data_IF_280893065188
#
_entry.id   IF_280893065188
#
_cell.length_a   1.000
_cell.length_b   1.000
_cell.length_c   1.000
_cell.angle_alpha   90.00
_cell.angle_beta   90.00
_cell.angle_gamma   90.00
#
_symmetry.space_group_name_H-M   'P 1'
#
loop_
_entity.id
_entity.type
_entity.pdbx_description
1 polymer ?
#
# COMPACT_ATOMS: atom_id res chain seq x y z
N UNK A 1 17.49 6.72 3.46
CA UNK A 1 18.05 7.71 3.23
C UNK A 1 17.63 8.39 1.94
N UNK A 2 17.15 9.68 1.44
CA UNK A 2 16.94 9.98 0.57
C UNK A 2 17.77 11.24 0.14
N UNK A 3 18.11 11.54 -1.25
CA UNK A 3 18.51 12.44 -1.83
C UNK A 3 17.93 12.44 -3.33
N UNK A 4 17.56 13.98 -3.43
CA UNK A 4 16.85 14.67 -4.26
C UNK A 4 15.64 13.75 -4.59
N UNK A 5 14.91 13.15 -3.87
CA UNK A 5 13.41 12.51 -3.63
C UNK A 5 13.93 11.27 -3.99
N UNK A 6 14.61 10.57 -3.89
CA UNK A 6 15.07 9.46 -4.75
C UNK A 6 15.78 8.45 -3.27
N UNK A 7 15.33 7.05 -3.38
CA UNK A 7 16.13 6.55 -1.76
C UNK A 7 17.60 5.78 -2.01
N UNK A 8 18.35 6.08 -1.90
CA UNK A 8 19.72 5.82 -1.55
C UNK A 8 20.12 5.29 -0.71
N UNK A 9 19.70 4.33 0.48
CA UNK A 9 20.50 3.46 1.40
C UNK A 9 19.34 3.24 2.28
N UNK A 10 19.24 1.82 2.89
CA UNK A 10 18.34 1.71 3.81
C UNK A 10 19.22 1.60 5.02
N UNK A 11 19.33 2.45 6.02
CA UNK A 11 19.79 3.11 7.21
C UNK A 11 19.60 2.03 8.46
N UNK A 12 18.35 1.40 8.65
CA UNK A 12 18.09 0.77 9.55
C UNK A 12 16.70 -0.02 9.23
N UNK A 13 17.33 -1.45 9.65
CA UNK A 13 16.40 -2.24 10.15
C UNK A 13 15.95 -2.91 11.39
N UNK A 14 14.35 -2.89 11.82
CA UNK A 14 13.88 -2.80 12.72
C UNK A 14 13.54 -4.18 12.88
N UNK A 15 13.89 -5.50 13.72
CA UNK A 15 12.52 -6.08 13.17
C UNK A 15 12.38 -6.42 14.97
N UNK A 16 11.26 -6.56 15.55
CA UNK A 16 10.81 -6.92 16.69
C UNK A 16 9.82 -8.71 16.21
N UNK A 17 10.45 -9.52 16.77
CA UNK A 17 9.73 -10.70 16.52
C UNK A 17 9.26 -11.61 17.94
N UNK A 18 8.32 -12.30 18.08
CA UNK A 18 7.80 -13.27 18.98
C UNK A 18 8.58 -14.62 18.59
N UNK A 19 9.24 -15.25 20.10
CA UNK A 19 9.78 -16.34 19.85
C UNK A 19 9.25 -17.00 21.46
N UNK A 20 9.96 -18.46 21.38
CA UNK A 20 9.63 -19.75 22.48
C UNK A 20 10.81 -18.89 23.62
N UNK A 21 10.88 -19.29 24.64
CA UNK A 21 11.53 -18.78 25.65
C UNK A 21 12.49 -19.85 25.35
N UNK A 22 12.79 -20.39 24.69
CA UNK A 22 13.97 -21.49 24.85
C UNK A 22 13.95 -21.79 23.36
N UNK A 23 15.48 -21.79 22.96
CA UNK A 23 15.82 -22.03 21.09
C UNK A 23 16.75 -23.09 21.36
N UNK A 24 17.07 -24.23 20.52
CA UNK A 24 17.90 -25.24 20.67
C UNK A 24 18.44 -25.58 21.83
N UNK A 25 17.95 -25.43 23.29
CA UNK A 25 18.71 -25.43 24.81
C UNK A 25 19.24 -24.19 25.28
N UNK A 26 19.00 -23.24 24.06
CA UNK A 26 19.54 -22.05 24.66
C UNK A 26 18.66 -21.06 25.43
N UNK A 27 18.65 -20.22 26.49
CA UNK A 27 17.60 -19.34 27.32
C UNK A 27 18.30 -18.38 27.41
N UNK A 28 19.32 -17.90 27.18
CA UNK A 28 20.03 -16.83 27.45
C UNK A 28 20.08 -16.15 26.59
N UNK A 29 19.34 -14.66 27.28
CA UNK A 29 18.63 -13.57 26.41
C UNK A 29 19.87 -13.17 25.11
N UNK A 30 21.22 -13.16 25.59
CA UNK A 30 21.81 -12.16 24.40
C UNK A 30 22.33 -13.60 23.01
N UNK A 31 22.37 -14.59 23.01
CA UNK A 31 22.62 -15.67 22.94
C UNK A 31 21.36 -15.79 21.96
N UNK A 32 20.22 -15.81 22.30
CA UNK A 32 18.90 -15.91 21.94
C UNK A 32 18.81 -14.91 20.77
N UNK A 33 19.51 -13.62 20.94
CA UNK A 33 18.86 -12.61 20.41
C UNK A 33 19.94 -12.89 19.20
N UNK A 34 20.78 -12.77 19.06
CA UNK A 34 21.94 -13.51 18.53
C UNK A 34 21.77 -14.19 17.04
N UNK A 35 21.15 -15.59 17.74
CA UNK A 35 20.92 -16.75 17.00
C UNK A 35 19.61 -16.17 16.17
N UNK A 36 18.52 -15.53 16.54
CA UNK A 36 17.49 -14.96 16.07
C UNK A 36 17.98 -13.76 14.85
N UNK A 37 18.86 -13.12 15.01
CA UNK A 37 19.08 -11.83 14.60
C UNK A 37 19.74 -12.44 13.15
N UNK A 38 20.87 -13.37 13.25
CA UNK A 38 20.92 -14.59 11.99
C UNK A 38 20.14 -14.72 11.43
N UNK A 39 19.27 -15.69 11.82
CA UNK A 39 18.31 -16.29 11.30
C UNK A 39 17.29 -15.33 10.62
N UNK A 40 17.01 -14.31 11.49
CA UNK A 40 16.22 -13.32 10.19
C UNK A 40 16.84 -12.66 9.07
N UNK A 41 18.18 -12.25 9.31
CA UNK A 41 19.17 -11.73 8.18
C UNK A 41 18.86 -12.47 7.11
N UNK A 42 19.31 -14.22 7.37
CA UNK A 42 18.90 -14.52 5.89
C UNK A 42 17.54 -15.45 5.77
N UNK A 43 16.89 -15.49 6.74
CA UNK A 43 15.60 -16.12 6.05
C UNK A 43 14.47 -15.07 5.63
N UNK A 44 14.98 -14.06 6.25
CA UNK A 44 13.67 -12.73 6.10
C UNK A 44 14.38 -11.34 5.56
N UNK A 45 15.48 -10.79 5.87
CA UNK A 45 15.93 -9.68 5.35
C UNK A 45 16.32 -9.51 3.74
N UNK A 46 16.99 -11.12 3.52
CA UNK A 46 17.41 -11.38 2.38
C UNK A 46 16.52 -11.14 1.34
N UNK A 47 15.56 -12.39 1.75
CA UNK A 47 14.32 -12.90 0.65
C UNK A 47 13.21 -11.41 0.90
N UNK A 48 13.01 -11.17 1.35
CA UNK A 48 11.89 -10.00 1.40
C UNK A 48 12.47 -8.55 0.78
N UNK A 49 14.13 -8.43 0.74
CA UNK A 49 14.52 -7.72 -0.12
C UNK A 49 15.31 -8.15 -1.20
N UNK A 50 15.04 -9.15 -1.75
CA UNK A 50 15.28 -9.82 -3.27
C UNK A 50 15.11 -9.43 -4.32
N UNK A 51 14.31 -8.45 -4.23
CA UNK A 51 13.36 -7.87 -5.51
C UNK A 51 13.71 -6.18 -6.02
N UNK A 52 14.26 -6.08 -4.58
CA UNK A 52 14.70 -4.31 -4.52
C UNK A 52 15.73 -4.15 -5.00
N UNK A 53 15.41 -3.05 -5.58
CA UNK A 53 16.94 -2.08 -6.15
C UNK A 53 17.63 -1.84 -5.46
N UNK A 54 17.17 -1.24 -4.75
CA UNK A 54 18.10 -0.85 -3.47
C UNK A 54 18.30 -1.90 -2.04
N UNK A 55 19.50 -2.33 -2.42
CA UNK A 55 19.34 -3.82 -1.15
C UNK A 55 20.00 -3.48 0.49
N UNK A 56 19.69 -3.77 1.17
CA UNK A 56 20.16 -4.03 2.74
C UNK A 56 21.93 -4.35 2.72
N UNK A 57 22.98 -3.42 2.88
CA UNK A 57 24.29 -4.19 3.22
C UNK A 57 24.49 -4.38 4.64
N UNK A 58 24.65 -5.65 5.19
CA UNK A 58 24.99 -6.01 6.46
C UNK A 58 26.01 -4.60 7.35
N UNK A 59 26.76 -4.91 6.64
CA UNK A 59 27.89 -3.95 7.01
C UNK A 59 27.79 -2.60 7.31
N UNK A 60 26.40 -2.09 6.53
CA UNK A 60 26.17 -0.48 6.32
C UNK A 60 24.88 -0.33 7.34
N UNK A 61 24.18 -1.34 7.24
CA UNK A 61 22.56 -1.48 7.47
C UNK A 61 22.78 -1.60 9.18
N UNK A 62 22.00 -0.54 9.99
CA UNK A 62 21.52 -0.88 11.52
C UNK A 62 20.76 -1.73 11.72
N UNK A 63 20.81 -3.13 11.73
CA UNK A 63 20.21 -4.26 12.43
C UNK A 63 19.92 -4.24 13.38
N UNK A 64 18.39 -4.18 13.86
CA UNK A 64 17.84 -4.26 15.11
C UNK A 64 16.98 -5.04 15.90
N UNK A 65 17.21 -6.28 16.31
CA UNK A 65 16.38 -7.24 16.37
C UNK A 65 16.30 -7.54 18.15
N UNK A 66 14.79 -7.46 18.63
CA UNK A 66 14.57 -7.25 19.66
C UNK A 66 15.23 -6.23 20.07
N UNK A 67 15.46 -4.93 20.28
CA UNK A 67 16.01 -4.18 21.10
C UNK A 67 15.78 -4.07 22.65
N UNK A 68 14.33 -4.97 22.72
CA UNK A 68 13.79 -4.66 24.27
C UNK A 68 14.17 -6.05 25.45
N UNK A 69 14.77 -6.88 24.63
CA UNK A 69 15.12 -8.13 24.90
C UNK A 69 13.82 -8.95 24.19
N UNK A 70 13.95 -10.40 25.15
CA UNK A 70 13.29 -11.38 25.25
C UNK A 70 11.59 -11.01 24.54
N UNK A 71 10.87 -11.33 23.56
CA UNK A 71 9.60 -11.45 22.92
C UNK A 71 8.98 -13.01 23.11
N UNK A 72 8.30 -12.85 24.15
CA UNK A 72 8.08 -14.70 24.64
C UNK A 72 6.41 -14.81 24.39
N UNK A 73 5.87 -13.52 25.43
CA UNK A 73 4.40 -13.34 25.37
C UNK A 73 3.89 -12.22 24.11
N UNK A 74 2.84 -12.56 23.62
CA UNK A 74 2.29 -11.22 22.37
C UNK A 74 0.81 -12.07 22.49
N UNK A 75 1.14 -11.16 21.26
CA UNK A 75 -1.09 -11.50 20.58
C UNK A 75 -1.96 -10.95 21.28
N UNK A 76 -2.77 -10.60 21.75
CA UNK A 76 -3.79 -10.54 22.69
C UNK A 76 -3.43 -11.00 24.06
N UNK A 77 -2.86 -11.82 24.44
CA UNK A 77 -2.50 -11.67 25.85
C UNK A 77 -1.65 -10.42 26.23
N UNK A 78 -0.66 -10.06 25.83
CA UNK A 78 0.19 -8.80 26.13
C UNK A 78 -0.01 -7.49 24.94
N UNK A 79 -1.19 -7.18 24.81
CA UNK A 79 -2.19 -6.18 24.31
C UNK A 79 -3.59 -6.12 23.77
N UNK A 80 -4.43 -5.02 23.54
CA UNK A 80 -5.60 -5.08 23.32
C UNK A 80 -5.99 -4.62 21.95
N UNK A 81 -6.04 -5.59 21.00
CA UNK A 81 -6.30 -5.26 19.59
C UNK A 81 -7.41 -4.50 19.16
N UNK A 82 -7.70 -3.41 18.11
CA UNK A 82 -8.76 -2.93 17.67
C UNK A 82 -8.98 -2.91 16.11
N UNK A 83 -9.72 -3.55 15.20
CA UNK A 83 -10.18 -2.65 13.49
C UNK A 83 -9.72 -1.39 13.34
N UNK A 84 -9.64 -1.35 12.49
CA UNK A 84 -9.23 0.23 11.80
C UNK A 84 -7.71 0.86 12.69
N UNK A 85 -6.83 0.74 13.27
CA UNK A 85 -5.66 1.16 14.43
C UNK A 85 -4.21 0.52 13.36
N UNK A 86 -4.26 0.25 12.41
CA UNK A 86 -3.35 0.41 11.55
C UNK A 86 -3.35 0.96 10.15
N UNK A 87 -4.38 1.89 10.08
CA UNK A 87 -4.65 2.47 8.85
C UNK A 87 -3.93 2.83 7.77
N UNK A 88 -2.60 3.30 8.33
CA UNK A 88 -1.55 3.97 7.76
C UNK A 88 -0.46 2.55 7.40
N UNK A 89 -0.12 1.96 8.04
CA UNK A 89 0.44 0.60 7.89
C UNK A 89 -0.50 -0.10 6.43
N UNK A 90 -2.03 0.02 6.52
CA UNK A 90 -3.15 -0.49 5.48
C UNK A 90 -2.51 -0.05 4.09
N UNK A 91 -2.54 1.40 4.37
CA UNK A 91 -1.77 2.13 3.25
C UNK A 91 -0.89 2.26 2.48
N UNK A 92 0.17 3.69 3.23
CA UNK A 92 0.99 4.25 1.93
C UNK A 92 2.74 3.90 3.10
N UNK A 93 2.42 3.92 4.77
CA UNK A 93 3.20 3.76 5.58
C UNK A 93 3.65 5.23 5.87
N UNK A 94 2.67 6.40 5.50
CA UNK A 94 2.93 7.75 6.01
C UNK A 94 3.59 8.62 4.77
N UNK A 95 3.72 7.94 3.56
CA UNK A 95 4.27 8.86 2.68
C UNK A 95 3.37 9.89 1.92
N UNK A 96 1.97 9.35 2.10
CA UNK A 96 0.88 9.79 1.37
C UNK A 96 -0.06 10.39 2.06
N UNK A 97 -1.09 11.41 2.01
CA UNK A 97 -1.95 12.14 2.70
C UNK A 97 -3.00 10.79 3.13
N UNK A 98 -3.95 10.77 4.21
CA UNK A 98 -4.75 9.59 4.44
C UNK A 98 -6.06 10.43 5.07
N UNK A 99 -7.28 10.01 4.51
CA UNK A 99 -8.58 10.62 4.61
C UNK A 99 -9.04 9.97 6.00
N UNK A 100 -8.68 9.07 6.67
CA UNK A 100 -9.23 9.14 8.33
C UNK A 100 -10.07 7.64 8.36
N UNK A 101 -10.22 7.20 7.06
CA UNK A 101 -11.15 5.71 7.28
C UNK A 101 -10.60 4.26 7.17
N UNK A 102 -10.86 3.30 7.88
CA UNK A 102 -10.29 2.20 8.21
C UNK A 102 -10.70 1.65 6.99
N UNK A 103 -10.30 0.84 6.67
CA UNK A 103 -10.85 -0.45 5.52
C UNK A 103 -11.71 -1.75 6.23
N UNK A 104 -10.98 -2.70 7.07
CA UNK A 104 -11.42 -3.78 7.32
C UNK A 104 -12.52 -3.60 8.65
N UNK A 105 -13.64 -4.57 8.29
CA UNK A 105 -14.96 -4.89 8.89
C UNK A 105 -15.86 -3.68 7.64
N UNK A 106 -15.87 -3.29 6.74
CA UNK A 106 -16.34 -2.51 5.88
C UNK A 106 -16.82 -3.05 4.30
N UNK A 107 -18.28 -3.63 4.40
CA UNK A 107 -18.48 -3.63 2.85
C UNK A 107 -17.98 -2.58 1.86
N UNK A 108 -18.10 -3.16 0.43
CA UNK A 108 -17.60 -1.99 -0.57
C UNK A 108 -18.34 -1.26 -1.01
N UNK A 109 -19.62 -1.17 -0.09
CA UNK A 109 -20.47 0.33 -0.08
C UNK A 109 -19.90 1.66 0.28
N UNK A 110 -19.14 1.44 1.22
CA UNK A 110 -18.74 2.28 2.31
C UNK A 110 -17.35 2.53 1.63
N UNK A 111 -17.87 4.19 1.19
CA UNK A 111 -16.36 4.82 0.30
C UNK A 111 -14.90 4.82 0.81
N UNK A 112 -14.81 4.94 2.12
CA UNK A 112 -13.89 4.90 2.76
C UNK A 112 -12.92 3.56 2.49
N UNK A 113 -13.28 2.53 2.16
CA UNK A 113 -12.64 1.07 1.33
C UNK A 113 -12.74 1.14 -0.11
N UNK A 114 -14.22 1.68 -0.89
CA UNK A 114 -14.10 1.57 -2.20
C UNK A 114 -13.62 2.61 -3.20
N UNK A 115 -14.00 3.82 -2.54
CA UNK A 115 -13.20 4.97 -2.75
C UNK A 115 -11.91 4.95 -2.98
N UNK A 116 -11.01 4.98 -1.78
CA UNK A 116 -9.66 4.78 -1.38
C UNK A 116 -9.12 3.67 -2.25
N UNK A 117 -9.47 2.58 -2.73
CA UNK A 117 -8.98 1.37 -3.74
C UNK A 117 -9.07 2.40 -5.62
N UNK A 118 -10.18 3.00 -5.50
CA UNK A 118 -10.47 3.76 -6.78
C UNK A 118 -8.82 5.10 -7.01
N UNK A 119 -9.11 5.26 -5.37
CA UNK A 119 -8.05 6.43 -5.36
C UNK A 119 -6.47 6.11 -6.22
N UNK A 120 -6.00 4.71 -5.50
CA UNK A 120 -4.89 3.85 -5.93
C UNK A 120 -5.02 3.71 -6.83
N UNK A 121 -6.34 2.88 -7.55
CA UNK A 121 -6.10 2.93 -8.96
C UNK A 121 -5.96 4.10 -10.08
N UNK A 122 -6.40 4.94 -9.63
CA UNK A 122 -6.40 6.48 -10.57
C UNK A 122 -4.46 6.90 -10.73
N UNK A 123 -4.28 6.96 -9.62
CA UNK A 123 -3.06 7.25 -9.10
C UNK A 123 -2.05 6.15 -9.65
N UNK A 124 -2.07 5.47 -9.81
CA UNK A 124 -1.53 3.73 -10.29
C UNK A 124 -1.36 4.09 -11.88
N UNK A 125 -2.66 4.49 -12.07
CA UNK A 125 -3.03 4.77 -13.96
C UNK A 125 -2.21 5.86 -14.19
N UNK A 126 -1.94 7.01 -13.70
CA UNK A 126 -1.57 8.01 -14.02
C UNK A 126 -0.20 8.12 -13.97
N UNK A 127 0.79 7.11 -12.94
CA UNK A 127 1.99 6.98 -13.21
C UNK A 127 2.36 5.88 -14.13
N UNK A 128 1.51 4.78 -15.06
CA UNK A 128 1.45 3.91 -15.51
C UNK A 128 1.55 4.44 -17.07
N UNK A 129 0.83 5.41 -16.97
CA UNK A 129 0.65 5.62 -18.31
C UNK A 129 1.98 6.72 -18.51
N UNK A 130 2.55 7.37 -17.97
CA UNK A 130 3.71 8.26 -18.21
C UNK A 130 3.45 9.90 -17.48
N UNK A 131 2.08 9.84 -17.71
CA UNK A 131 1.85 11.47 -17.21
C UNK A 131 2.05 11.82 -16.09
N UNK A 132 2.85 11.37 -14.96
CA UNK A 132 3.83 11.70 -13.61
C UNK A 132 4.59 10.73 -13.25
N UNK A 133 6.00 11.33 -12.69
CA UNK A 133 6.58 10.20 -11.75
C UNK A 133 6.20 9.70 -10.75
N UNK A 134 5.21 10.61 -9.78
CA UNK A 134 4.41 10.42 -8.68
C UNK A 134 3.30 11.16 -8.60
N UNK A 135 1.75 10.90 -8.44
CA UNK A 135 0.61 11.37 -8.03
C UNK A 135 0.11 10.97 -6.75
N UNK A 136 -0.53 12.42 -6.19
CA UNK A 136 -1.89 11.84 -4.84
C UNK A 136 -3.33 12.16 -5.84
N UNK A 137 -3.88 11.62 -5.20
CA UNK A 137 -5.73 11.64 -5.93
C UNK A 137 -6.47 11.50 -4.62
N UNK A 138 -7.01 12.96 -4.72
CA UNK A 138 -7.74 13.01 -3.41
C UNK A 138 -9.42 12.90 -4.04
N UNK A 139 -10.30 11.74 -3.53
CA UNK A 139 -11.45 11.83 -3.28
C UNK A 139 -12.63 12.44 -2.45
N UNK A 140 -13.76 13.31 -2.19
CA UNK A 140 -14.19 13.53 -1.16
C UNK A 140 -15.97 13.05 -2.23
N UNK A 141 -16.71 13.19 -0.89
CA UNK A 141 -18.20 12.44 -1.18
C UNK A 141 -19.23 13.43 0.15
N UNK A 142 -19.82 13.43 -0.40
CA UNK A 142 -21.49 13.99 0.44
C UNK A 142 -21.94 13.15 0.93
N UNK A 143 -22.04 12.94 1.79
CA UNK A 143 -23.50 11.63 2.61
C UNK A 143 -24.59 11.91 1.38
N UNK A 144 -25.41 10.63 0.97
CA UNK A 144 -26.34 10.86 0.13
C UNK A 144 -26.20 11.34 -1.56
N UNK A 145 -24.55 11.70 -2.01
CA UNK A 145 -24.69 12.46 -3.59
C UNK A 145 -23.28 11.46 -3.48
N UNK A 146 -24.07 10.30 -5.09
CA UNK A 146 -23.17 9.30 -5.65
C UNK A 146 -22.10 10.04 -6.34
N UNK A 147 -21.95 10.99 -6.95
CA UNK A 147 -20.86 11.69 -7.71
C UNK A 147 -19.74 12.43 -6.71
N UNK A 148 -18.69 12.01 -6.81
CA UNK A 148 -17.72 13.06 -5.89
C UNK A 148 -17.95 14.49 -6.05
N UNK A 149 -17.74 15.17 -4.91
CA UNK A 149 -17.56 16.21 -4.63
C UNK A 149 -16.56 17.27 -4.77
N UNK A 150 -15.33 16.28 -4.72
CA UNK A 150 -14.23 16.97 -5.16
C UNK A 150 -13.66 15.67 -5.91
N UNK A 151 -12.44 15.82 -7.21
CA UNK A 151 -11.48 15.37 -7.40
C UNK A 151 -10.47 16.03 -7.40
N UNK A 152 -9.16 15.90 -7.10
CA UNK A 152 -7.95 16.83 -7.02
C UNK A 152 -6.76 15.50 -7.44
N UNK A 153 -6.09 15.89 -8.33
CA UNK A 153 -5.07 15.28 -8.76
C UNK A 153 -3.54 15.95 -8.31
N UNK A 154 -2.48 15.77 -7.32
CA UNK A 154 -0.98 16.65 -7.24
C UNK A 154 -0.56 15.66 -7.78
N UNK A 155 0.70 15.99 -8.71
CA UNK A 155 1.90 15.76 -9.34
C UNK A 155 3.10 15.98 -8.80
N UNK A 156 3.27 17.00 -8.14
CA UNK A 156 4.26 17.34 -6.81
C UNK A 156 5.23 17.63 -8.13
N UNK A 157 4.93 18.53 -9.36
CA UNK A 157 5.94 19.19 -9.85
C UNK A 157 6.62 17.36 -11.15
N UNK A 158 6.33 16.78 -10.82
CA UNK A 158 6.36 15.31 -11.93
C UNK A 158 5.49 15.17 -12.79
N UNK A 159 4.68 16.21 -13.41
CA UNK A 159 3.40 16.04 -14.26
C UNK A 159 4.40 16.23 -15.77
N UNK A 160 3.78 15.55 -16.43
CA UNK A 160 4.14 15.64 -18.34
C UNK A 160 3.14 16.81 -18.31
N UNK A 161 1.90 16.90 -18.07
CA UNK A 161 0.76 17.91 -18.46
C UNK A 161 0.14 18.64 -17.10
N UNK A 162 0.00 19.50 -16.61
CA UNK A 162 -0.75 20.61 -15.88
C UNK A 162 -1.43 19.78 -14.59
N UNK A 163 -1.58 19.70 -13.30
CA UNK A 163 -2.45 18.89 -12.34
C UNK A 163 -3.95 19.44 -12.36
N UNK A 164 -4.35 20.18 -13.61
CA UNK A 164 -4.96 20.38 -13.93
C UNK A 164 -6.43 19.82 -15.11
N UNK A 165 -5.03 19.57 -16.19
CA UNK A 165 -5.16 18.18 -17.13
C UNK A 165 -5.27 16.92 -16.88
N UNK A 166 -4.56 16.67 -15.85
CA UNK A 166 -4.93 15.47 -15.36
C UNK A 166 -6.12 14.95 -14.32
N UNK A 167 -6.13 16.05 -13.75
CA UNK A 167 -7.46 16.09 -12.73
C UNK A 167 -8.45 15.73 -14.24
N UNK A 168 -8.86 16.97 -15.30
CA UNK A 168 -9.89 16.82 -16.15
C UNK A 168 -9.78 15.06 -16.81
N UNK A 169 -8.63 14.65 -17.23
CA UNK A 169 -8.63 13.11 -17.89
C UNK A 169 -9.12 12.03 -16.59
N UNK A 170 -9.04 12.39 -15.33
CA UNK A 170 -9.31 11.76 -14.51
C UNK A 170 -11.02 11.54 -14.26
N UNK A 171 -11.32 12.67 -14.77
CA UNK A 171 -13.10 12.85 -14.77
C UNK A 171 -13.95 12.34 -15.73
N UNK A 172 -12.93 12.57 -16.83
CA UNK A 172 -13.25 11.80 -18.13
C UNK A 172 -13.24 10.16 -18.35
N UNK A 173 -12.23 9.73 -18.02
CA UNK A 173 -12.10 8.13 -17.96
C UNK A 173 -12.28 7.56 -16.82
N UNK A 174 -12.57 7.78 -15.86
CA UNK A 174 -12.91 7.20 -14.47
C UNK A 174 -14.51 7.57 -13.89
N UNK A 175 -15.23 6.58 -13.68
CA UNK A 175 -16.57 6.41 -12.99
C UNK A 175 -16.49 6.40 -11.37
N UNK A 176 -16.11 7.65 -10.70
CA UNK A 176 -15.61 7.24 -9.38
C UNK A 176 -17.03 7.48 -8.59
N UNK A 177 -18.11 7.31 -9.16
CA UNK A 177 -19.65 6.81 -8.54
C UNK A 177 -20.06 5.29 -7.76
N UNK A 178 -19.90 4.97 -6.61
CA UNK A 178 -19.94 4.23 -5.36
C UNK A 178 -20.00 2.66 -6.41
N UNK A 179 -21.31 3.03 -6.90
CA UNK A 179 -21.68 2.16 -7.55
C UNK A 179 -20.91 1.20 -9.04
N UNK A 180 -20.69 2.46 -9.68
CA UNK A 180 -19.44 2.20 -10.70
C UNK A 180 -17.98 1.26 -10.54
N UNK A 181 -17.88 2.25 -9.36
CA UNK A 181 -16.30 1.62 -8.36
C UNK A 181 -16.92 0.08 -8.03
N UNK A 182 -17.87 -0.33 -7.51
CA UNK A 182 -18.14 -1.60 -7.14
C UNK A 182 -17.87 -2.55 -8.44
N UNK A 183 -18.70 -2.38 -9.77
CA UNK A 183 -18.75 -2.49 -10.82
C UNK A 183 -17.69 -2.91 -11.53
N UNK A 184 -16.86 -2.24 -11.45
CA UNK A 184 -15.73 -1.98 -12.01
C UNK A 184 -14.49 -2.89 -11.53
N UNK A 185 -14.57 -3.22 -10.07
CA UNK A 185 -13.95 -4.45 -9.67
C UNK A 185 -14.12 -6.00 -9.10
N UNK A 186 -15.64 -5.53 -9.75
CA UNK A 186 -16.59 -6.71 -9.12
C UNK A 186 -16.21 -6.63 -7.79
N UNK A 187 -16.73 -5.91 -7.13
CA UNK A 187 -16.44 -6.00 -5.47
C UNK A 187 -17.22 -6.64 -4.56
N UNK A 188 -18.74 -6.89 -4.68
CA UNK A 188 -19.22 -7.65 -4.24
C UNK A 188 -19.52 -9.58 -5.00
N UNK A 189 -18.42 -9.83 -5.86
CA UNK A 189 -18.90 -10.72 -6.38
C UNK A 189 -17.10 -11.48 -6.08
N UNK A 190 -15.94 -10.87 -5.47
CA UNK A 190 -14.75 -11.39 -5.36
C UNK A 190 -14.66 -12.28 -4.17
N UNK A 191 -15.41 -12.16 -3.01
CA UNK A 191 -15.55 -13.18 -1.73
C UNK A 191 -15.78 -14.31 -2.47
N UNK A 192 -16.85 -14.20 -2.98
CA UNK A 192 -17.61 -15.63 -3.57
C UNK A 192 -16.59 -16.30 -4.21
N UNK A 193 -15.96 -15.52 -5.45
CA UNK A 193 -15.40 -16.13 -6.59
C UNK A 193 -13.47 -16.56 -5.84
N UNK A 194 -13.22 -16.08 -4.73
CA UNK A 194 -12.25 -16.34 -3.77
C UNK A 194 -12.41 -17.03 -2.17
N UNK A 195 -13.48 -18.13 -2.45
CA UNK A 195 -13.94 -19.13 -1.07
C UNK A 195 -14.08 -18.09 0.04
N UNK A 196 -14.66 -17.06 -0.28
CA UNK A 196 -15.35 -16.03 0.97
C UNK A 196 -13.89 -15.66 1.28
N UNK A 197 -12.78 -15.47 1.19
CA UNK A 197 -11.30 -15.12 1.81
C UNK A 197 -10.44 -13.49 1.57
N UNK A 198 -11.50 -12.87 0.41
CA UNK A 198 -10.82 -12.07 -0.38
C UNK A 198 -10.47 -10.99 0.83
N UNK A 199 -11.22 -10.03 1.30
CA UNK A 199 -10.78 -9.31 1.84
C UNK A 199 -10.25 -9.68 3.26
N UNK A 200 -9.74 -10.74 3.84
CA UNK A 200 -9.34 -11.23 4.87
C UNK A 200 -7.93 -11.27 4.43
N UNK A 201 -7.83 -11.39 3.00
CA UNK A 201 -6.09 -11.58 2.50
C UNK A 201 -5.92 -10.42 2.20
N UNK A 202 -6.60 -9.03 2.55
CA UNK A 202 -6.00 -7.61 2.18
C UNK A 202 -5.47 -7.37 3.70
N UNK A 203 -6.18 -8.10 4.60
CA UNK A 203 -6.26 -7.77 6.23
C UNK A 203 -5.09 -7.43 7.19
N UNK A 204 -3.98 -7.95 6.19
CA UNK A 204 -2.63 -7.97 6.85
C UNK A 204 -1.28 -7.78 5.22
N UNK A 205 -0.20 -6.95 6.02
CA UNK A 205 0.56 -6.54 5.02
C UNK A 205 0.40 -5.76 3.61
N UNK A 206 -0.63 -4.87 3.96
CA UNK A 206 -1.07 -3.60 3.18
C UNK A 206 -2.40 -4.20 2.32
N UNK A 207 -2.99 -3.39 1.43
CA UNK A 207 -4.32 -3.27 0.85
C UNK A 207 -3.52 -3.08 -0.72
N UNK A 208 -2.62 -2.43 -0.58
CA UNK A 208 -1.97 -1.62 -2.36
C UNK A 208 -0.02 -2.28 -2.19
N UNK A 209 0.21 -2.20 -3.46
CA UNK A 209 1.10 -2.66 -4.35
C UNK A 209 1.72 -3.95 -3.78
N UNK A 210 0.82 -4.57 -3.62
CA UNK A 210 0.81 -6.32 -3.14
C UNK A 210 1.24 -7.09 -4.27
N UNK A 211 2.33 -8.07 -4.72
CA UNK A 211 2.41 -8.85 -5.72
C UNK A 211 1.87 -9.90 -6.18
N UNK A 212 1.95 -10.39 -4.61
CA UNK A 212 1.50 -11.91 -4.40
C UNK A 212 0.02 -12.11 -4.37
N UNK A 213 -0.96 -10.83 -4.03
CA UNK A 213 -2.28 -10.71 -5.15
C UNK A 213 -2.63 -10.47 -6.07
N UNK A 214 -3.64 -11.09 -6.55
CA UNK A 214 -4.39 -10.17 -7.72
C UNK A 214 -5.66 -9.43 -7.19
N UNK A 215 -5.21 -7.99 -7.41
CA UNK A 215 -6.22 -7.42 -6.83
C UNK A 215 -6.85 -5.92 -8.17
N UNK A 216 -8.11 -6.05 -8.21
CA UNK A 216 -8.03 -5.31 -9.16
C UNK A 216 -8.14 -3.96 -9.77
N UNK A 217 -8.09 -2.81 -8.45
CA UNK A 217 -7.37 -1.63 -8.25
C UNK A 217 -5.98 -1.45 -8.56
N UNK A 218 -5.38 -2.77 -8.98
CA UNK A 218 -4.00 -2.86 -8.70
C UNK A 218 -3.70 -3.23 -10.50
N UNK A 219 -4.45 -3.98 -11.11
CA UNK A 219 -4.73 -3.94 -12.92
C UNK A 219 -4.98 -2.52 -13.41
N UNK A 220 -3.89 -1.87 -13.69
CA UNK A 220 -4.07 -0.78 -14.43
C UNK A 220 -3.74 -0.55 -16.16
N UNK A 221 -3.18 -1.99 -16.26
CA UNK A 221 -2.45 -1.86 -17.90
C UNK A 221 -3.64 -1.29 -19.03
N UNK A 222 -4.62 -1.91 -18.64
CA UNK A 222 -5.57 -1.09 -20.15
C UNK A 222 -5.77 0.38 -20.09
N UNK A 223 -6.40 1.03 -18.75
CA UNK A 223 -6.58 2.45 -18.63
C UNK A 223 -5.46 3.01 -18.64
N UNK A 224 -4.08 2.91 -18.31
CA UNK A 224 -3.32 3.69 -18.66
C UNK A 224 -2.84 3.79 -19.91
N UNK A 225 -2.77 2.93 -21.23
CA UNK A 225 -3.06 2.73 -22.14
C UNK A 225 -4.27 3.84 -23.09
N UNK A 226 -5.36 3.44 -22.48
CA UNK A 226 -6.13 4.80 -22.59
C UNK A 226 -5.59 5.98 -22.45
N UNK A 227 -5.43 6.27 -21.56
CA UNK A 227 -4.36 7.84 -21.14
C UNK A 227 -4.16 8.22 -21.89
N UNK A 228 -2.56 7.85 -22.18
CA UNK A 228 -1.76 7.57 -23.01
C UNK A 228 -2.30 8.31 -24.41
N UNK A 229 -3.16 7.25 -24.96
CA UNK A 229 -3.59 7.96 -26.34
C UNK A 229 -4.67 9.14 -26.34
N UNK A 230 -5.68 9.24 -25.08
CA UNK A 230 -6.06 10.62 -24.88
C UNK A 230 -5.21 11.56 -25.04
N UNK A 231 -4.21 11.61 -24.34
CA UNK A 231 -3.23 12.43 -24.06
C UNK A 231 -2.32 12.95 -25.18
N UNK A 232 -2.09 11.65 -25.71
CA UNK A 232 -1.35 12.51 -27.35
C UNK A 232 -2.52 13.12 -28.19
N UNK A 233 -3.79 12.89 -28.25
CA UNK A 233 -4.48 13.37 -28.72
C UNK A 233 -4.80 14.91 -28.88
N UNK A 234 -4.43 15.00 -27.63
CA UNK A 234 -4.84 16.72 -26.83
C UNK A 234 -3.48 17.11 -27.30
N UNK A 235 -2.50 17.13 -27.27
CA UNK A 235 -1.18 17.49 -27.83
C UNK A 235 -0.99 17.43 -29.01
N UNK A 236 -1.97 16.73 -29.81
CA UNK A 236 -1.47 16.87 -31.23
C UNK A 236 -3.16 18.22 -32.28
N UNK A 237 -3.60 18.39 -31.34
CA UNK A 237 -4.80 19.32 -31.67
C UNK A 237 -4.24 21.18 -31.43
#
# INVERSE_FOLDING_TARGET
VYEDDRPVAIDTILISTQHTAEIDGVSEEKAIRERIAADLWTHVVEPATSDLSLKPAKADTRFLVNPTGKFVVGGPQGDAGLTGRKIIVDTYGGYARHGGGAFSGKDPTKVDRSAAYAARYVAKALVAAGLARKAEVQLSYAIGVAKPVSILVESFGTGAISNADLTALVQEHFDLRPGAIIETFGLRHLPQQRGGRFYQDVAAYGHFGRSDLNLPWEDVTAIASTLQQATAARVSA
#
